data_IF_328803855766
#
_entry.id   IF_328803855766
#
_cell.length_a   1.000
_cell.length_b   1.000
_cell.length_c   1.000
_cell.angle_alpha   90.00
_cell.angle_beta   90.00
_cell.angle_gamma   90.00
#
_symmetry.space_group_name_H-M   'P 1'
#
loop_
_entity.id
_entity.type
_entity.pdbx_description
1 polymer ?
#
# COMPACT_ATOMS: atom_id res chain seq x y z
N UNK A 1 -3.56 -0.89 -6.64
CA UNK A 1 -2.91 -0.29 -5.91
C UNK A 1 -2.80 -1.42 -4.86
N UNK A 2 -2.23 -1.63 -4.59
CA UNK A 2 -2.08 -2.63 -3.23
C UNK A 2 -0.93 -2.27 -2.21
N UNK A 3 -1.74 -1.95 -1.02
CA UNK A 3 -0.76 -1.35 -0.02
C UNK A 3 -1.51 -2.31 1.70
N UNK A 4 -0.27 -1.78 2.00
CA UNK A 4 -0.82 -2.54 4.06
C UNK A 4 -1.36 -1.97 4.38
N UNK A 5 -1.06 -0.28 4.46
CA UNK A 5 -1.95 0.45 4.74
C UNK A 5 -2.50 1.69 4.28
N UNK A 6 -3.92 2.28 4.64
CA UNK A 6 -4.68 3.50 3.76
C UNK A 6 -5.05 4.56 4.97
N UNK A 7 -4.50 5.67 5.21
CA UNK A 7 -5.11 6.90 5.76
C UNK A 7 -6.06 7.73 5.40
N UNK A 8 -6.97 7.28 5.61
CA UNK A 8 -8.14 7.95 4.65
C UNK A 8 -9.05 9.00 5.74
N UNK A 9 -9.84 8.44 6.91
CA UNK A 9 -10.02 9.31 8.67
C UNK A 9 -9.47 8.44 9.24
N UNK A 10 -9.90 9.33 10.26
CA UNK A 10 -9.28 8.64 11.63
C UNK A 10 -10.13 7.64 12.47
N UNK A 11 -11.52 7.33 11.75
CA UNK A 11 -12.74 6.53 11.61
C UNK A 11 -12.46 5.15 11.68
N UNK A 12 -11.23 4.85 10.37
CA UNK A 12 -10.62 3.38 10.09
C UNK A 12 -9.38 3.27 10.38
N UNK A 13 -9.06 3.13 11.47
CA UNK A 13 -8.01 2.64 12.11
C UNK A 13 -7.21 1.27 11.04
N UNK A 14 -6.97 1.72 9.96
CA UNK A 14 -6.00 0.55 8.47
C UNK A 14 -4.93 1.39 8.42
N UNK A 15 -4.35 2.59 9.06
CA UNK A 15 -2.92 3.19 9.06
C UNK A 15 -2.21 3.87 10.06
N UNK A 16 -1.19 3.39 10.11
CA UNK A 16 0.00 4.02 11.37
C UNK A 16 0.95 4.66 10.76
N UNK A 17 1.47 4.90 9.53
CA UNK A 17 1.86 6.75 9.35
C UNK A 17 1.97 7.11 7.95
N UNK A 18 2.83 7.93 7.77
CA UNK A 18 2.90 8.64 6.20
C UNK A 18 3.01 7.73 4.88
N UNK A 19 3.59 6.55 4.91
CA UNK A 19 2.80 5.56 3.85
C UNK A 19 1.48 5.30 3.75
N UNK A 20 0.67 5.35 4.94
CA UNK A 20 -0.78 4.98 4.95
C UNK A 20 -1.53 6.69 4.53
N UNK A 21 -1.01 7.27 4.57
CA UNK A 21 -1.31 9.01 4.74
C UNK A 21 -1.50 9.15 3.16
N UNK A 22 -0.50 8.66 2.17
CA UNK A 22 -0.17 8.51 0.94
C UNK A 22 -1.19 7.97 0.46
N UNK A 23 -0.84 6.72 0.83
CA UNK A 23 -1.85 6.04 0.14
C UNK A 23 -3.63 6.35 0.26
N UNK A 24 -3.97 6.92 0.97
CA UNK A 24 -5.20 7.44 1.15
C UNK A 24 -5.58 8.76 0.54
N UNK A 25 -4.32 9.68 0.44
CA UNK A 25 -4.52 10.76 -0.44
C UNK A 25 -4.36 10.60 -1.96
N UNK A 26 -3.67 9.56 -2.23
CA UNK A 26 -3.34 9.10 -3.58
C UNK A 26 -4.49 8.58 -4.35
N UNK A 27 -5.46 8.10 -3.39
CA UNK A 27 -7.22 7.26 -3.46
C UNK A 27 -7.64 8.50 -3.58
N UNK A 28 -7.58 9.46 -2.88
CA UNK A 28 -9.09 10.81 -3.19
C UNK A 28 -8.33 11.39 -4.25
N UNK A 29 -7.11 11.38 -4.77
CA UNK A 29 -6.62 12.20 -5.49
C UNK A 29 -7.15 11.48 -6.95
N UNK A 30 -6.70 10.30 -6.52
CA UNK A 30 -7.26 9.53 -8.19
C UNK A 30 -8.92 9.47 -8.13
N UNK A 31 -9.46 9.47 -7.38
CA UNK A 31 -11.00 9.44 -7.35
C UNK A 31 -11.35 11.03 -8.40
N UNK A 32 -11.03 12.26 -7.86
CA UNK A 32 -10.89 13.84 -8.52
C UNK A 32 -10.40 13.28 -9.96
N UNK A 33 -9.68 13.18 -9.92
CA UNK A 33 -9.21 13.02 -10.99
C UNK A 33 -9.87 11.97 -12.16
N UNK A 34 -10.85 11.25 -11.65
CA UNK A 34 -11.80 10.13 -12.60
C UNK A 34 -10.82 8.99 -13.01
N UNK A 35 -9.72 8.92 -12.48
CA UNK A 35 -8.58 8.19 -12.88
C UNK A 35 -9.58 6.13 -12.73
N UNK A 36 -9.32 5.31 -13.25
CA UNK A 36 -10.14 3.92 -13.08
C UNK A 36 -9.15 3.06 -12.60
N UNK A 37 -9.28 3.19 -11.27
CA UNK A 37 -8.68 2.52 -9.76
C UNK A 37 -9.08 2.01 -9.23
N UNK A 38 -8.45 0.96 -8.57
CA UNK A 38 -8.86 0.05 -7.69
C UNK A 38 -7.76 -0.08 -6.48
N UNK A 39 -8.36 -0.47 -5.02
CA UNK A 39 -7.53 -0.62 -4.40
C UNK A 39 -7.69 -2.09 -3.27
N UNK A 40 -6.48 -2.72 -2.75
CA UNK A 40 -6.65 -4.27 -2.05
C UNK A 40 -5.62 -3.46 -0.97
N UNK A 41 -6.16 -4.20 0.33
CA UNK A 41 -5.35 -4.14 1.41
C UNK A 41 -6.08 -4.96 2.35
N UNK A 42 -5.74 -4.60 3.62
CA UNK A 42 -6.65 -5.28 5.04
C UNK A 42 -7.26 -4.16 6.09
N UNK A 43 -8.62 -4.64 6.42
CA UNK A 43 -9.19 -4.64 7.43
C UNK A 43 -8.91 -4.77 9.03
N UNK A 44 -7.97 -3.92 9.66
CA UNK A 44 -7.42 -4.67 10.36
C UNK A 44 -8.09 -4.62 12.38
N UNK A 45 -8.21 -5.41 12.51
CA UNK A 45 -9.30 -5.82 13.92
C UNK A 45 -8.60 -4.61 15.25
N UNK A 46 -7.20 -4.19 15.46
CA UNK A 46 -7.13 -3.16 16.20
C UNK A 46 -6.35 -2.44 15.74
N UNK A 47 -6.27 -2.44 14.48
CA UNK A 47 -5.34 -1.39 13.77
C UNK A 47 -3.91 -0.97 13.92
N UNK A 48 -3.04 -0.02 14.73
CA UNK A 48 -2.27 0.16 15.48
C UNK A 48 -2.28 -0.11 16.53
N UNK A 49 -2.14 1.40 17.22
CA UNK A 49 -2.59 1.36 18.57
C UNK A 49 -3.43 2.74 18.66
N UNK A 50 -4.12 2.78 20.00
CA UNK A 50 -4.58 3.78 20.58
C UNK A 50 -3.73 4.47 21.76
N UNK A 51 -3.29 5.62 22.08
CA UNK A 51 -1.77 6.03 22.63
C UNK A 51 -2.40 6.83 23.63
N UNK A 52 -2.46 6.00 25.07
CA UNK A 52 -2.72 7.17 26.03
C UNK A 52 -1.28 7.59 27.17
N UNK A 53 -1.50 8.56 27.62
CA UNK A 53 -0.82 8.65 28.90
C UNK A 53 -0.77 8.92 30.21
N UNK A 54 -0.04 7.79 30.79
CA UNK A 54 -0.10 7.22 32.11
C UNK A 54 -0.16 9.02 33.52
N UNK A 55 -0.59 8.90 34.39
CA UNK A 55 0.07 9.89 34.79
C UNK A 55 1.30 10.78 35.34
N UNK A 56 2.10 9.29 35.04
CA UNK A 56 3.77 10.35 35.17
C UNK A 56 4.20 10.11 33.53
N UNK A 57 3.25 10.52 32.71
CA UNK A 57 3.58 10.90 31.18
C UNK A 57 4.52 9.68 30.61
N UNK A 58 4.40 8.68 30.90
CA UNK A 58 4.80 7.20 30.07
C UNK A 58 3.52 7.01 29.08
N UNK A 59 3.87 6.12 28.17
CA UNK A 59 3.00 6.28 26.84
C UNK A 59 2.20 4.63 27.08
N UNK A 60 0.67 4.68 27.23
CA UNK A 60 0.07 3.55 27.04
C UNK A 60 -0.11 3.25 25.50
N UNK A 61 -0.05 2.17 25.24
CA UNK A 61 -0.46 1.58 24.30
C UNK A 61 -1.98 0.44 24.18
N UNK A 62 -2.97 1.15 23.75
CA UNK A 62 -4.69 0.51 24.25
C UNK A 62 -4.82 -0.51 22.73
N UNK A 63 -5.12 -1.66 22.25
CA UNK A 63 -5.49 -2.21 21.74
C UNK A 63 -6.94 -2.34 21.39
N UNK A 64 -7.94 -1.62 21.17
CA UNK A 64 -9.33 -1.57 21.30
C UNK A 64 -9.80 -2.10 19.97
N UNK A 65 -10.48 -3.22 19.50
CA UNK A 65 -10.96 -3.90 18.28
C UNK A 65 -11.93 -3.02 17.88
N UNK A 66 -12.21 -3.03 16.77
CA UNK A 66 -13.20 -2.05 15.86
C UNK A 66 -14.35 -2.81 15.63
N UNK A 67 -15.54 -2.31 16.03
CA UNK A 67 -16.51 -2.68 15.79
C UNK A 67 -17.22 -2.47 14.15
N UNK A 68 -16.93 -3.43 13.08
CA UNK A 68 -16.59 -3.28 11.92
C UNK A 68 -18.24 -3.11 11.54
N UNK A 69 -18.99 -3.23 11.86
CA UNK A 69 -20.91 -2.72 11.30
C UNK A 69 -20.81 -1.51 12.37
N UNK A 70 -20.08 -0.59 13.07
CA UNK A 70 -20.07 0.49 12.72
C UNK A 70 -19.43 1.47 12.04
N UNK A 71 -18.29 1.23 11.53
CA UNK A 71 -17.70 1.53 10.59
C UNK A 71 -18.19 2.41 9.16
N UNK A 72 -18.05 3.28 7.87
CA UNK A 72 -17.89 3.51 7.10
C UNK A 72 -17.39 2.56 6.33
N UNK A 73 -18.21 1.08 6.07
CA UNK A 73 -17.36 0.29 5.13
C UNK A 73 -18.64 -0.62 4.93
N UNK A 74 -18.59 -1.23 3.83
CA UNK A 74 -19.47 -2.37 3.31
C UNK A 74 -19.52 -3.77 3.10
N UNK A 75 -19.80 -4.54 3.61
CA UNK A 75 -19.41 -6.17 2.89
C UNK A 75 -19.97 -6.48 2.05
N UNK A 76 -19.01 -7.14 0.74
CA UNK A 76 -19.12 -7.58 -0.11
C UNK A 76 -20.22 -8.19 0.02
N UNK A 77 -21.27 -8.58 -0.47
CA UNK A 77 -22.22 -9.69 -1.03
C UNK A 77 -22.28 -10.35 -2.04
N UNK A 78 -22.32 -11.77 -2.56
CA UNK A 78 -22.69 -12.49 -3.68
C UNK A 78 -24.19 -12.14 -3.97
N UNK A 79 -24.56 -12.97 -4.86
CA UNK A 79 -25.85 -12.82 -5.94
C UNK A 79 -26.95 -13.29 -4.92
N UNK A 80 -26.83 -14.11 -3.73
CA UNK A 80 -27.47 -14.52 -2.58
C UNK A 80 -28.00 -13.67 -1.32
N UNK A 81 -27.13 -12.85 -1.63
CA UNK A 81 -27.09 -11.56 -0.40
C UNK A 81 -26.07 -12.21 0.97
N UNK A 82 -25.60 -13.37 0.47
CA UNK A 82 -24.65 -13.91 1.47
C UNK A 82 -23.04 -13.14 1.31
N UNK A 83 -22.15 -12.82 2.20
CA UNK A 83 -20.89 -12.68 2.55
C UNK A 83 -20.60 -13.53 1.54
N UNK A 84 -19.08 -12.85 0.71
CA UNK A 84 -18.88 -13.27 -0.50
C UNK A 84 -17.03 -13.66 0.97
N UNK A 85 -16.75 -14.95 0.57
CA UNK A 85 -15.39 -15.36 1.26
C UNK A 85 -14.81 -15.41 0.18
N UNK A 86 -13.55 -15.50 0.38
CA UNK A 86 -12.19 -14.86 -0.45
C UNK A 86 -11.50 -16.55 0.07
N UNK A 87 -11.45 -17.63 -0.37
CA UNK A 87 -10.53 -18.90 0.16
C UNK A 87 -8.61 -18.69 -1.01
N UNK A 88 -8.29 -18.65 0.04
CA UNK A 88 -6.68 -18.07 -0.21
C UNK A 88 -5.90 -19.63 -0.14
N UNK A 89 -5.29 -20.03 -0.72
CA UNK A 89 -4.61 -21.37 -0.35
C UNK A 89 -2.82 -21.26 0.65
N UNK A 90 -2.74 -21.28 1.44
CA UNK A 90 -1.73 -21.40 2.18
C UNK A 90 -0.90 -22.81 1.62
N UNK A 91 0.19 -23.20 2.37
CA UNK A 91 1.07 -23.86 1.87
C UNK A 91 0.03 -25.73 2.29
N UNK A 92 -0.53 -25.18 3.74
CA UNK A 92 -0.87 -26.85 4.14
C UNK A 92 -2.53 -26.63 3.89
N UNK A 93 -3.30 -25.44 4.64
CA UNK A 93 -4.67 -25.05 4.34
C UNK A 93 -4.78 -24.30 3.47
N UNK A 94 -6.39 -23.73 3.67
CA UNK A 94 -7.08 -22.52 3.30
C UNK A 94 -7.42 -21.94 4.15
N UNK A 95 -6.99 -20.73 3.69
CA UNK A 95 -7.33 -18.87 4.70
C UNK A 95 -8.32 -18.51 3.91
N UNK A 96 -9.11 -18.35 5.02
CA UNK A 96 -10.78 -17.80 4.31
C UNK A 96 -10.87 -16.28 4.93
N UNK A 97 -11.47 -15.58 3.68
CA UNK A 97 -11.49 -13.72 4.02
C UNK A 97 -12.95 -13.34 4.10
N UNK A 98 -13.43 -12.46 4.73
CA UNK A 98 -14.32 -11.76 4.58
C UNK A 98 -13.87 -10.78 3.43
N UNK A 99 -14.46 -9.85 2.42
CA UNK A 99 -14.26 -9.42 2.13
C UNK A 99 -14.88 -7.51 2.52
N UNK A 100 -14.20 -6.48 2.46
CA UNK A 100 -15.20 -5.64 3.26
C UNK A 100 -14.78 -4.34 1.80
N UNK A 101 -15.50 -3.49 1.50
CA UNK A 101 -15.26 -2.21 0.38
C UNK A 101 -15.18 -1.10 0.91
N UNK A 102 -14.71 -0.21 0.65
CA UNK A 102 -15.20 1.61 0.81
C UNK A 102 -14.82 2.66 -0.25
N UNK A 103 -15.75 2.85 -0.07
CA UNK A 103 -16.17 3.79 -1.36
C UNK A 103 -15.41 5.10 -1.02
N UNK A 104 -14.04 5.54 -1.90
CA UNK A 104 -13.12 6.57 -1.69
C UNK A 104 -13.50 7.46 -2.90
N UNK A 105 -14.55 8.01 -2.73
CA UNK A 105 -15.21 8.99 -3.96
C UNK A 105 -15.91 7.88 -5.01
N UNK A 106 -14.84 8.16 -5.81
CA UNK A 106 -14.80 7.08 -7.74
C UNK A 106 -14.38 5.88 -7.43
N UNK A 107 -13.37 5.63 -6.53
CA UNK A 107 -12.48 4.34 -6.05
C UNK A 107 -12.90 3.65 -4.98
N UNK A 108 -12.85 2.36 -5.61
CA UNK A 108 -13.50 1.14 -4.50
C UNK A 108 -11.97 0.55 -4.07
N UNK A 109 -11.86 1.12 -2.74
CA UNK A 109 -10.89 -0.01 -1.79
C UNK A 109 -11.85 -1.10 -0.99
N UNK A 110 -10.68 -2.38 -1.66
CA UNK A 110 -11.28 -3.71 -0.83
C UNK A 110 -10.04 -4.01 0.21
N UNK A 111 -11.14 -4.34 1.55
CA UNK A 111 -10.23 -4.64 2.39
C UNK A 111 -10.29 -6.67 2.86
N UNK A 112 -9.37 -6.84 2.84
CA UNK A 112 -9.66 -8.26 3.71
C UNK A 112 -9.48 -8.62 5.06
N UNK A 113 -9.77 -9.50 5.49
CA UNK A 113 -10.51 -9.67 7.62
C UNK A 113 -10.28 -11.04 7.18
N UNK A 114 -9.69 -11.78 7.94
CA UNK A 114 -9.28 -13.09 8.51
C UNK A 114 -9.98 -13.36 10.00
N UNK A 115 -10.90 -12.54 10.63
CA UNK A 115 -11.17 -12.35 11.45
C UNK A 115 -11.96 -13.51 11.67
N UNK A 116 -12.55 -14.84 11.08
CA UNK A 116 -13.10 -15.45 11.05
C UNK A 116 -13.70 -16.81 12.14
N UNK A 117 -14.61 -17.56 12.38
CA UNK A 117 -14.85 -18.84 13.14
C UNK A 117 -14.20 -19.87 12.62
N UNK A 118 -14.03 -19.34 11.33
CA UNK A 118 -13.66 -20.77 10.12
C UNK A 118 -12.07 -21.01 10.10
N UNK A 119 -11.55 -19.82 10.68
CA UNK A 119 -9.83 -19.95 10.71
C UNK A 119 -9.59 -20.43 11.96
N UNK A 120 -8.39 -20.45 12.12
CA UNK A 120 -7.48 -20.87 13.44
C UNK A 120 -6.96 -19.63 14.36
N UNK A 121 -7.30 -19.58 15.46
CA UNK A 121 -6.69 -18.26 16.40
C UNK A 121 -5.33 -17.98 15.83
N UNK A 122 -4.73 -18.51 15.20
CA UNK A 122 -3.24 -18.11 14.23
C UNK A 122 -3.42 -17.79 13.10
N UNK A 123 -4.75 -17.57 12.34
CA UNK A 123 -4.95 -17.69 10.95
C UNK A 123 -5.96 -15.80 10.82
N UNK A 124 -6.61 -15.63 12.47
CA UNK A 124 -7.40 -14.96 12.44
C UNK A 124 -6.36 -13.42 12.85
N UNK A 125 -5.84 -13.43 13.34
CA UNK A 125 -4.28 -13.42 13.92
C UNK A 125 -3.70 -12.62 12.31
N UNK A 126 -3.56 -12.84 11.52
CA UNK A 126 -3.22 -12.00 10.02
C UNK A 126 -3.64 -11.20 9.60
N UNK A 127 -4.88 -10.63 10.22
CA UNK A 127 -5.24 -8.86 9.98
C UNK A 127 -5.87 -8.25 11.44
N UNK A 128 -4.90 -8.69 12.69
CA UNK A 128 -5.37 -8.14 13.96
C UNK A 128 -4.54 -7.13 13.82
N UNK A 129 -3.30 -6.51 13.58
CA UNK A 129 -2.73 -5.20 13.58
C UNK A 129 -1.61 -5.42 12.49
N UNK A 130 -1.41 -4.12 12.07
CA UNK A 130 -0.82 -3.60 11.32
C UNK A 130 0.71 -3.43 11.91
N UNK A 131 1.71 -3.96 10.80
CA UNK A 131 2.94 -4.46 11.60
C UNK A 131 3.17 -4.84 12.89
N UNK A 132 2.56 -6.06 12.95
CA UNK A 132 1.90 -6.57 14.18
C UNK A 132 2.73 -8.21 14.09
N UNK A 133 2.96 -9.24 14.97
CA UNK A 133 3.15 -10.09 14.91
C UNK A 133 5.22 -10.82 14.55
N UNK A 134 5.09 -11.41 14.32
CA UNK A 134 6.32 -12.40 14.37
C UNK A 134 6.91 -12.33 12.54
N UNK A 135 7.86 -12.94 12.05
CA UNK A 135 8.40 -12.85 10.83
C UNK A 135 7.64 -14.05 10.35
N UNK A 136 6.74 -14.91 10.62
CA UNK A 136 6.03 -15.85 9.82
C UNK A 136 4.38 -15.11 10.25
N UNK A 137 3.97 -14.29 10.75
CA UNK A 137 2.67 -13.60 10.81
C UNK A 137 3.03 -12.75 9.19
N UNK A 138 4.33 -12.00 9.70
CA UNK A 138 4.55 -11.17 8.34
C UNK A 138 4.16 -12.04 7.13
N UNK A 139 5.16 -12.75 6.94
CA UNK A 139 5.24 -13.74 5.61
C UNK A 139 3.55 -13.95 4.97
N UNK A 140 2.98 -14.01 6.80
CA UNK A 140 1.63 -14.81 5.85
C UNK A 140 0.64 -13.23 5.16
N UNK A 141 0.70 -12.39 5.93
CA UNK A 141 0.52 -10.76 5.53
C UNK A 141 0.54 -10.40 4.16
N UNK A 142 2.04 -10.66 3.76
CA UNK A 142 2.27 -10.04 2.19
C UNK A 142 2.23 -11.28 1.55
N UNK A 143 1.74 -12.88 1.64
CA UNK A 143 1.07 -13.84 1.12
C UNK A 143 -0.06 -13.14 0.82
N UNK A 144 -1.11 -13.31 1.98
CA UNK A 144 -2.46 -12.89 1.29
C UNK A 144 -2.59 -11.58 0.71
N UNK A 145 -1.97 -10.38 1.13
CA UNK A 145 -1.64 -9.51 0.44
C UNK A 145 -1.53 -9.32 -1.28
N UNK A 146 -0.36 -9.95 -1.69
CA UNK A 146 -0.25 -10.37 -2.82
C UNK A 146 -0.74 -11.77 -3.80
N UNK A 147 -0.69 -12.53 -3.21
CA UNK A 147 -2.05 -13.76 -3.70
C UNK A 147 -2.89 -13.60 -3.79
N UNK A 148 -3.50 -13.39 -2.20
CA UNK A 148 -4.90 -13.61 -2.06
C UNK A 148 -5.59 -12.28 -2.34
N UNK A 149 -4.84 -11.08 -2.85
CA UNK A 149 -5.54 -10.23 -3.29
C UNK A 149 -5.32 -10.17 -4.84
N UNK A 150 -5.13 -10.72 -5.23
CA UNK A 150 -4.78 -11.34 -7.12
C UNK A 150 -6.46 -12.09 -7.11
N UNK A 151 -6.26 -12.72 -5.93
CA UNK A 151 -7.52 -13.72 -6.17
C UNK A 151 -8.79 -13.08 -5.97
N UNK A 152 -8.67 -12.06 -5.14
CA UNK A 152 -9.90 -11.32 -4.73
C UNK A 152 -10.10 -10.28 -5.62
N UNK A 153 -9.33 -9.86 -6.68
CA UNK A 153 -9.71 -8.93 -8.24
C UNK A 153 -10.21 -10.02 -8.91
N UNK A 154 -9.50 -11.58 -9.45
CA UNK A 154 -10.59 -12.29 -9.76
C UNK A 154 -11.80 -12.85 -9.35
N UNK A 155 -12.06 -13.23 -8.21
CA UNK A 155 -13.29 -13.15 -7.46
C UNK A 155 -14.29 -12.39 -7.64
N UNK A 156 -14.12 -10.94 -7.79
CA UNK A 156 -14.75 -10.05 -8.10
C UNK A 156 -15.13 -9.42 -9.79
N UNK A 157 -14.33 -10.35 -10.34
CA UNK A 157 -14.68 -9.76 -11.89
C UNK A 157 -13.45 -9.22 -12.47
N UNK A 158 -12.69 -8.26 -11.44
CA UNK A 158 -12.06 -7.30 -11.85
C UNK A 158 -10.28 -7.26 -12.35
N UNK A 159 -10.49 -6.89 -13.72
CA UNK A 159 -9.34 -7.03 -14.70
C UNK A 159 -8.95 -5.25 -14.24
N UNK A 160 -7.21 -5.66 -14.26
CA UNK A 160 -6.63 -4.11 -14.73
C UNK A 160 -5.14 -4.45 -15.21
N UNK A 161 -4.55 -3.74 -16.36
CA UNK A 161 -4.19 -3.74 -17.22
C UNK A 161 -2.36 -3.42 -16.09
N UNK A 162 -2.51 -2.67 -15.16
CA UNK A 162 -1.40 -2.01 -14.21
C UNK A 162 -1.57 -2.39 -13.00
N UNK A 163 -0.41 -2.79 -12.27
CA UNK A 163 -0.56 -3.51 -10.82
C UNK A 163 0.74 -2.62 -10.00
N UNK A 164 0.41 -1.72 -8.90
CA UNK A 164 1.42 -0.77 -8.42
C UNK A 164 1.36 -1.41 -7.02
N UNK A 165 2.65 -1.64 -6.73
CA UNK A 165 3.35 -2.25 -5.32
C UNK A 165 3.75 -0.81 -4.55
N UNK A 166 2.85 -0.67 -3.08
CA UNK A 166 3.13 0.26 -2.56
C UNK A 166 4.10 -0.48 -1.66
N UNK A 167 5.59 -0.28 -1.61
CA UNK A 167 6.69 -1.07 -0.61
C UNK A 167 7.04 -2.64 -1.10
N UNK A 168 8.24 -2.72 -1.08
CA UNK A 168 8.05 -4.57 -0.81
C UNK A 168 7.06 -5.54 -0.55
N UNK A 169 6.28 -5.31 0.46
CA UNK A 169 5.01 -6.26 0.78
C UNK A 169 4.87 -6.31 0.24
N UNK A 170 3.98 -5.85 -1.07
CA UNK A 170 2.98 -6.18 -2.31
C UNK A 170 3.76 -6.99 -3.49
N UNK A 171 5.00 -7.15 -3.19
CA UNK A 171 5.82 -7.78 -4.43
C UNK A 171 5.32 -9.61 -4.92
N UNK A 172 4.42 -10.22 -3.89
CA UNK A 172 3.89 -11.36 -4.04
C UNK A 172 2.76 -11.02 -5.15
N UNK A 173 2.56 -10.51 -5.48
CA UNK A 173 1.60 -9.81 -6.49
C UNK A 173 2.27 -10.20 -7.91
N UNK A 174 3.66 -9.97 -8.51
CA UNK A 174 3.95 -10.23 -9.26
C UNK A 174 4.20 -12.17 -9.29
N UNK A 175 4.55 -12.95 -8.10
CA UNK A 175 4.45 -14.07 -8.46
C UNK A 175 2.92 -15.17 -8.63
N UNK A 176 1.99 -14.54 -7.89
CA UNK A 176 1.02 -15.08 -8.53
C UNK A 176 0.21 -14.35 -9.71
N UNK A 177 0.69 -13.34 -10.32
CA UNK A 177 0.63 -13.13 -11.88
C UNK A 177 1.25 -13.89 -13.02
N UNK A 178 2.75 -14.16 -12.24
CA UNK A 178 4.04 -14.84 -13.24
C UNK A 178 3.17 -16.38 -13.11
N UNK A 179 2.73 -16.94 -12.19
CA UNK A 179 1.75 -18.48 -12.05
C UNK A 179 0.80 -18.69 -12.98
N UNK A 180 -0.44 -17.52 -13.08
CA UNK A 180 -1.57 -16.96 -13.58
C UNK A 180 -0.98 -16.51 -14.93
N UNK A 181 -0.26 -16.24 -15.75
CA UNK A 181 0.50 -16.54 -17.23
C UNK A 181 0.50 -17.68 -17.63
N UNK A 182 1.33 -18.66 -16.88
CA UNK A 182 2.28 -19.86 -16.80
C UNK A 182 1.02 -20.79 -16.98
N UNK A 183 0.17 -20.50 -16.32
CA UNK A 183 -0.86 -21.64 -16.23
C UNK A 183 -2.34 -21.17 -16.70
N UNK A 184 -2.85 -20.81 -17.23
CA UNK A 184 -3.67 -20.18 -17.49
C UNK A 184 -3.63 -19.82 -19.36
N UNK A 185 -2.51 -18.86 -19.64
CA UNK A 185 -2.33 -18.50 -20.47
C UNK A 185 -1.28 -19.60 -21.64
N UNK A 186 -0.65 -20.51 -20.97
CA UNK A 186 0.14 -21.69 -21.25
C UNK A 186 1.43 -20.25 -21.98
N UNK A 187 2.13 -19.59 -21.39
CA UNK A 187 3.43 -19.04 -21.24
C UNK A 187 4.16 -19.36 -20.71
N UNK A 188 5.34 -19.31 -21.87
CA UNK A 188 6.94 -19.67 -21.34
C UNK A 188 7.06 -18.59 -20.08
N UNK A 189 7.69 -19.34 -18.82
CA UNK A 189 8.43 -18.58 -17.30
C UNK A 189 8.61 -16.65 -17.73
N UNK A 190 9.72 -16.83 -19.16
CA UNK A 190 10.47 -16.34 -19.71
C UNK A 190 9.27 -14.62 -20.36
N UNK A 191 8.33 -15.39 -21.18
CA UNK A 191 7.38 -14.55 -21.67
C UNK A 191 6.19 -14.22 -20.24
N UNK A 192 5.83 -14.62 -19.64
CA UNK A 192 5.37 -14.11 -18.69
C UNK A 192 6.14 -13.13 -17.50
N UNK A 193 7.29 -13.67 -17.61
CA UNK A 193 7.66 -12.74 -16.48
C UNK A 193 8.23 -11.11 -17.09
N UNK A 194 8.19 -11.13 -18.70
CA UNK A 194 8.44 -9.69 -19.58
C UNK A 194 6.82 -9.20 -19.69
N UNK A 195 5.44 -9.90 -19.67
CA UNK A 195 4.66 -9.25 -19.57
C UNK A 195 4.07 -9.01 -17.96
N UNK A 196 4.54 -9.52 -16.84
CA UNK A 196 4.67 -9.34 -15.29
C UNK A 196 4.92 -7.40 -15.65
N UNK A 197 6.29 -7.90 -15.48
CA UNK A 197 7.51 -6.94 -15.87
C UNK A 197 6.65 -5.28 -16.41
N UNK A 198 6.39 -5.21 -17.61
CA UNK A 198 5.99 -4.28 -18.43
C UNK A 198 4.76 -3.85 -17.73
N UNK A 199 3.65 -4.33 -16.66
CA UNK A 199 2.43 -4.05 -15.85
C UNK A 199 2.35 -4.11 -14.54
N UNK A 200 3.65 -3.92 -14.11
CA UNK A 200 4.06 -3.98 -12.87
C UNK A 200 5.10 -2.57 -12.66
N UNK A 201 4.24 -1.20 -11.39
CA UNK A 201 4.99 -0.13 -11.10
C UNK A 201 5.58 -0.63 -9.33
N UNK A 202 6.75 -0.47 -9.06
CA UNK A 202 7.09 -0.77 -7.71
C UNK A 202 7.93 0.84 -7.44
N UNK A 203 6.98 1.22 -6.20
CA UNK A 203 7.47 2.24 -4.82
C UNK A 203 7.95 1.92 -3.86
N UNK A 204 9.63 2.56 -3.68
CA UNK A 204 10.16 2.34 -2.54
C UNK A 204 9.66 3.53 -1.35
N UNK A 205 9.51 3.51 -0.68
CA UNK A 205 9.55 4.68 0.63
C UNK A 205 11.11 4.75 1.61
N UNK A 206 11.21 3.51 1.81
CA UNK A 206 12.64 3.34 2.54
C UNK A 206 13.57 3.59 2.04
N UNK A 207 14.77 4.63 2.47
CA UNK A 207 15.53 5.01 2.17
C UNK A 207 17.27 4.05 2.46
N UNK A 208 16.64 3.10 3.83
CA UNK A 208 17.81 2.43 3.81
C UNK A 208 17.40 0.61 3.83
N UNK A 209 18.27 -0.19 3.70
CA UNK A 209 18.34 -1.67 4.05
C UNK A 209 17.69 -2.08 4.91
N UNK A 210 18.44 -1.66 5.97
CA UNK A 210 17.06 -2.06 7.46
C UNK A 210 15.78 -2.19 7.57
N UNK A 211 15.18 -1.25 6.76
CA UNK A 211 13.85 -1.61 6.80
C UNK A 211 12.77 -1.85 5.42
N UNK A 212 13.54 -2.93 4.83
CA UNK A 212 13.04 -3.57 4.24
C UNK A 212 12.88 -4.90 4.63
N UNK A 213 11.94 -5.72 4.09
CA UNK A 213 11.39 -7.20 4.69
C UNK A 213 12.63 -7.88 3.81
N UNK A 214 13.14 -9.19 4.37
CA UNK A 214 13.86 -10.32 4.15
C UNK A 214 13.56 -11.22 5.07
N UNK A 215 13.42 -12.39 4.34
CA UNK A 215 12.90 -13.63 4.84
C UNK A 215 13.89 -14.72 4.45
N UNK A 216 14.24 -15.49 5.48
CA UNK A 216 14.73 -16.75 5.24
C UNK A 216 14.41 -17.54 4.32
N UNK A 217 15.47 -18.29 3.38
CA UNK A 217 14.71 -19.21 2.74
C UNK A 217 13.79 -20.38 3.54
N UNK A 218 13.92 -20.61 4.40
CA UNK A 218 13.13 -21.84 4.97
C UNK A 218 11.61 -21.10 5.32
N UNK A 219 11.75 -20.04 5.63
CA UNK A 219 10.45 -19.67 5.70
C UNK A 219 9.63 -19.41 4.35
N UNK A 220 10.43 -18.59 3.76
CA UNK A 220 9.59 -18.01 1.95
C UNK A 220 9.02 -19.19 1.42
N UNK A 221 10.13 -20.39 1.49
CA UNK A 221 9.91 -22.11 0.67
C UNK A 221 8.69 -22.24 1.51
N UNK A 222 8.21 -22.43 2.61
CA UNK A 222 7.26 -22.87 3.46
C UNK A 222 5.77 -22.42 2.38
N UNK A 223 5.64 -21.28 2.23
CA UNK A 223 4.95 -20.37 1.74
C UNK A 223 4.41 -20.48 0.05
N UNK A 224 5.77 -20.16 -0.52
CA UNK A 224 5.75 -20.30 -1.91
C UNK A 224 5.89 -21.31 -3.16
N UNK A 225 6.94 -22.57 -2.28
CA UNK A 225 7.24 -23.48 -2.79
C UNK A 225 6.05 -24.38 -3.71
N UNK A 226 4.74 -24.46 -3.14
CA UNK A 226 4.05 -25.37 -4.26
C UNK A 226 3.28 -23.96 -5.21
N UNK A 227 3.62 -22.66 -5.24
CA UNK A 227 3.44 -21.95 -6.00
C UNK A 227 4.16 -21.63 -7.03
N UNK A 228 5.28 -21.10 -6.57
CA UNK A 228 6.77 -21.81 -7.65
C UNK A 228 6.68 -22.69 -8.29
N UNK A 229 6.43 -23.87 -7.35
CA UNK A 229 6.40 -25.07 -8.82
C UNK A 229 5.71 -25.18 -10.20
N UNK A 230 4.59 -24.79 -9.88
CA UNK A 230 3.50 -24.02 -10.48
C UNK A 230 3.93 -23.11 -11.86
N UNK A 231 4.85 -22.33 -11.58
CA UNK A 231 5.46 -21.30 -12.19
C UNK A 231 6.38 -22.21 -13.22
N UNK A 232 6.76 -23.35 -13.15
CA UNK A 232 7.62 -24.14 -13.67
C UNK A 232 8.80 -23.90 -13.42
N UNK A 233 9.28 -23.15 -12.88
CA UNK A 233 11.11 -23.05 -12.47
C UNK A 233 11.81 -23.79 -11.63
N UNK A 234 12.77 -23.88 -11.34
CA UNK A 234 14.01 -24.64 -10.28
C UNK A 234 13.71 -23.61 -8.92
N UNK A 235 13.29 -24.09 -7.76
CA UNK A 235 13.27 -23.27 -6.48
C UNK A 235 14.58 -22.00 -6.45
N UNK A 236 16.11 -22.33 -6.87
CA UNK A 236 16.77 -21.91 -6.42
C UNK A 236 16.73 -20.65 -8.03
N UNK A 237 16.28 -20.93 -8.99
CA UNK A 237 15.83 -19.76 -9.85
C UNK A 237 15.09 -18.54 -9.19
N UNK A 238 14.00 -19.20 -8.11
CA UNK A 238 13.02 -17.84 -8.16
C UNK A 238 13.75 -17.56 -6.76
N UNK A 239 14.45 -18.06 -5.74
CA UNK A 239 15.28 -17.52 -4.52
C UNK A 239 16.10 -16.54 -5.20
N UNK A 240 16.50 -16.54 -6.56
CA UNK A 240 17.50 -15.92 -7.36
C UNK A 240 16.94 -14.67 -7.43
N UNK A 241 15.60 -14.68 -8.08
CA UNK A 241 15.12 -12.79 -8.28
C UNK A 241 14.97 -12.15 -6.78
N UNK A 242 14.71 -12.68 -5.99
CA UNK A 242 14.99 -11.86 -4.60
C UNK A 242 16.24 -11.50 -3.52
N UNK A 243 17.54 -11.91 -4.53
CA UNK A 243 18.52 -11.84 -4.20
C UNK A 243 19.94 -10.91 -4.81
N UNK A 244 20.36 -9.95 -4.04
CA UNK A 244 21.09 -8.83 -4.56
C UNK A 244 22.27 -9.73 -5.11
N UNK A 245 22.71 -11.14 -4.88
CA UNK A 245 23.69 -11.40 -5.42
C UNK A 245 23.51 -13.13 -5.80
N UNK A 246 22.63 -13.24 -6.66
CA UNK A 246 22.13 -14.72 -7.37
C UNK A 246 23.17 -15.77 -7.11
N UNK A 247 22.87 -17.18 -6.82
CA UNK A 247 23.40 -18.14 -6.51
C UNK A 247 24.09 -18.05 -4.97
N UNK A 248 24.04 -16.97 -4.15
CA UNK A 248 24.55 -16.61 -2.92
C UNK A 248 23.52 -17.44 -1.65
N UNK A 249 23.56 -17.25 -0.73
CA UNK A 249 22.91 -17.54 0.92
C UNK A 249 22.03 -16.74 1.42
N UNK A 250 22.05 -15.82 0.37
CA UNK A 250 21.33 -14.40 1.01
C UNK A 250 19.89 -14.70 0.97
N UNK A 251 19.47 -13.50 2.06
CA UNK A 251 17.77 -14.05 2.68
C UNK A 251 17.00 -13.42 1.43
N UNK A 252 15.91 -13.80 1.31
CA UNK A 252 15.23 -13.56 0.13
C UNK A 252 14.83 -11.70 0.52
N UNK A 253 14.82 -10.77 -0.26
CA UNK A 253 14.84 -9.38 -0.06
C UNK A 253 13.27 -9.30 -1.05
N UNK A 254 12.54 -8.75 -0.43
CA UNK A 254 11.29 -8.75 -1.22
C UNK A 254 10.95 -7.40 -2.06
N UNK A 255 12.50 -6.27 -1.56
CA UNK A 255 12.09 -5.16 -2.65
C UNK A 255 13.38 -5.25 -4.05
N UNK A 256 14.19 -6.82 -3.68
CA UNK A 256 14.99 -7.22 -4.85
C UNK A 256 14.02 -7.79 -6.04
N UNK A 257 13.15 -9.15 -5.32
CA UNK A 257 11.82 -9.35 -5.81
C UNK A 257 11.37 -8.29 -6.62
N UNK A 258 11.13 -7.23 -6.24
CA UNK A 258 9.71 -6.28 -6.38
C UNK A 258 10.26 -5.51 -7.56
N UNK A 259 11.98 -5.25 -7.66
CA UNK A 259 12.30 -4.72 -8.78
C UNK A 259 12.72 -5.73 -10.12
N UNK A 260 12.88 -6.90 -9.76
CA UNK A 260 13.33 -7.62 -10.73
C UNK A 260 11.86 -8.32 -11.54
N UNK A 261 10.96 -7.92 -11.12
CA UNK A 261 9.62 -7.81 -11.60
C UNK A 261 8.58 -6.83 -11.90
N UNK A 262 9.47 -5.58 -11.47
CA UNK A 262 8.70 -4.47 -12.05
C UNK A 262 9.36 -4.12 -13.29
N UNK A 263 8.91 -3.08 -14.27
CA UNK A 263 9.42 -2.32 -15.25
C UNK A 263 9.45 -0.79 -14.76
N UNK A 264 8.74 -0.67 -14.10
CA UNK A 264 9.07 1.13 -13.49
C UNK A 264 9.19 0.95 -12.36
N UNK A 265 10.29 1.72 -11.19
CA UNK A 265 10.64 1.92 -10.37
C UNK A 265 10.61 3.02 -10.02
N UNK A 266 10.21 3.99 -8.60
CA UNK A 266 10.69 4.75 -8.21
C UNK A 266 10.32 5.17 -6.46
N UNK A 267 11.38 6.24 -6.48
CA UNK A 267 11.65 6.60 -5.05
C UNK A 267 10.45 7.67 -5.30
N UNK A 268 10.15 8.52 -3.94
CA UNK A 268 9.10 9.07 -3.60
C UNK A 268 9.61 10.72 -3.30
N UNK A 269 10.68 11.05 -3.80
CA UNK A 269 11.22 12.21 -3.94
C UNK A 269 12.37 12.54 -4.68
N UNK A 270 12.78 13.52 -5.68
CA UNK A 270 13.91 13.81 -6.14
C UNK A 270 14.79 13.11 -5.68
N UNK A 271 15.65 13.68 -4.44
CA UNK A 271 16.88 12.79 -3.44
C UNK A 271 16.81 11.86 -2.86
N UNK A 272 15.48 11.07 -2.79
CA UNK A 272 14.93 9.83 -2.43
C UNK A 272 15.34 8.83 -3.45
N UNK A 273 15.32 9.54 -4.67
CA UNK A 273 15.11 8.73 -6.42
C UNK A 273 16.79 8.27 -6.60
N UNK A 274 17.68 9.17 -5.79
CA UNK A 274 19.09 8.69 -6.08
C UNK A 274 19.86 8.25 -5.17
N UNK A 275 19.33 8.03 -4.10
CA UNK A 275 19.25 7.36 -2.35
C UNK A 275 19.25 5.91 -3.20
N UNK A 276 18.02 5.65 -3.45
CA UNK A 276 17.37 4.50 -3.80
C UNK A 276 18.33 3.86 -5.15
N UNK A 277 18.66 4.58 -6.17
CA UNK A 277 18.90 3.98 -6.84
C UNK A 277 20.62 3.55 -6.62
N UNK A 278 21.44 4.30 -5.36
CA UNK A 278 22.89 3.54 -4.63
C UNK A 278 22.57 2.57 -4.30
N UNK A 279 21.16 2.43 -3.02
CA UNK A 279 20.59 1.38 -2.51
C UNK A 279 20.48 0.18 -3.22
N UNK A 280 19.67 0.37 -4.60
CA UNK A 280 19.70 -0.87 -5.17
C UNK A 280 20.71 -1.64 -6.29
N UNK A 281 22.18 -0.86 -6.40
CA UNK A 281 22.93 -0.92 -7.32
C UNK A 281 23.63 -1.82 -7.25
N UNK A 282 23.65 -2.66 -5.77
CA UNK A 282 23.81 -4.32 -6.01
C UNK A 282 23.10 -5.21 -6.69
N UNK A 283 22.31 -4.74 -7.47
CA UNK A 283 21.21 -5.77 -8.01
C UNK A 283 21.13 -6.02 -9.82
N UNK A 284 22.20 -4.68 -10.31
CA UNK A 284 22.01 -4.89 -11.75
C UNK A 284 23.70 -4.39 -11.45
N UNK A 285 25.04 -5.62 -11.00
CA UNK A 285 25.98 -5.09 -10.90
C UNK A 285 26.71 -4.68 -12.35
N UNK A 286 27.39 -4.11 -12.70
CA UNK A 286 28.12 -3.27 -13.86
C UNK A 286 27.61 -1.93 -14.24
N UNK A 287 26.25 -1.16 -13.63
CA UNK A 287 25.93 -0.42 -13.76
C UNK A 287 26.06 0.32 -13.11
N UNK A 288 26.26 1.46 -13.27
CA UNK A 288 26.47 3.18 -12.39
C UNK A 288 25.07 3.17 -11.68
N UNK A 289 24.96 3.87 -10.21
CA UNK A 289 23.74 3.89 -9.41
C UNK A 289 22.89 5.37 -10.56
N UNK A 290 23.26 6.30 -11.38
CA UNK A 290 23.05 6.31 -12.12
C UNK A 290 22.05 6.17 -13.54
N UNK A 291 22.67 5.13 -13.89
CA UNK A 291 22.23 4.40 -15.06
C UNK A 291 20.68 3.36 -14.85
N UNK A 292 20.67 3.29 -13.46
CA UNK A 292 19.35 2.53 -13.09
C UNK A 292 18.13 3.51 -13.72
N UNK A 293 16.93 2.21 -14.10
CA UNK A 293 15.50 2.71 -13.92
C UNK A 293 14.64 3.27 -13.19
N UNK A 294 15.56 3.55 -11.74
CA UNK A 294 14.74 3.43 -10.56
C UNK A 294 14.62 4.98 -10.35
N UNK A 295 13.47 5.65 -10.97
CA UNK A 295 12.93 6.90 -10.93
C UNK A 295 12.71 7.83 -9.48
N UNK A 296 12.09 8.56 -10.06
CA UNK A 296 11.44 9.21 -8.34
C UNK A 296 9.96 9.85 -9.19
N UNK A 297 8.88 10.07 -8.21
CA UNK A 297 7.66 10.50 -8.34
C UNK A 297 7.60 11.36 -6.84
N UNK A 298 7.24 12.82 -6.99
CA UNK A 298 7.56 13.06 -5.35
C UNK A 298 6.28 13.04 -4.96
N UNK A 299 6.20 12.96 -3.85
CA UNK A 299 4.78 12.69 -2.76
C UNK A 299 3.73 13.83 -2.87
N UNK A 300 2.90 13.94 -2.87
CA UNK A 300 1.81 15.03 -2.95
C UNK A 300 1.34 14.49 -1.44
N UNK A 301 -0.14 15.80 -0.77
CA UNK A 301 -1.04 15.40 -0.15
C UNK A 301 -2.46 16.09 -1.34
N UNK A 302 -3.19 15.23 -0.51
CA UNK A 302 -4.79 15.72 -1.44
C UNK A 302 -5.29 16.58 -0.59
N UNK A 303 -4.75 17.89 -1.58
CA UNK A 303 -5.24 19.47 -1.15
C UNK A 303 -6.75 20.07 -0.27
N UNK A 304 -7.84 19.78 -0.70
CA UNK A 304 -8.92 19.32 -0.37
C UNK A 304 -8.97 18.32 1.12
N UNK A 305 -8.50 17.70 1.50
CA UNK A 305 -8.36 17.05 2.88
C UNK A 305 -7.67 17.93 3.46
N UNK A 306 -6.78 18.32 3.26
CA UNK A 306 -5.33 19.48 4.33
C UNK A 306 -5.65 20.44 4.50
N UNK A 307 -6.63 21.23 3.55
CA UNK A 307 -6.83 22.61 3.97
C UNK A 307 -8.16 22.76 4.49
N UNK A 308 -8.08 23.28 5.72
CA UNK A 308 -9.48 23.86 6.30
C UNK A 308 -10.53 24.46 5.09
N UNK A 309 -11.70 24.48 5.71
CA UNK A 309 -13.02 25.20 4.55
C UNK A 309 -12.63 26.67 4.98
N UNK A 310 -12.20 27.71 6.19
CA UNK A 310 -11.41 28.80 6.42
C UNK A 310 -10.35 29.49 5.44
N UNK A 311 -9.27 27.97 4.83
CA UNK A 311 -8.07 28.11 4.17
C UNK A 311 -8.56 28.28 2.58
N UNK A 312 -9.45 26.94 2.53
CA UNK A 312 -10.31 26.41 0.78
C UNK A 312 -10.78 28.23 0.84
N UNK A 313 -11.61 29.09 1.34
CA UNK A 313 -11.73 30.45 1.20
C UNK A 313 -11.34 31.21 0.75
N UNK A 314 -9.71 31.19 0.97
CA UNK A 314 -9.10 32.54 0.72
C UNK A 314 -8.73 31.69 -1.03
N UNK A 315 -8.20 30.41 -0.70
CA UNK A 315 -7.74 29.75 -2.51
C UNK A 315 -8.79 30.67 -3.36
N UNK A 316 -10.12 30.24 -3.13
CA UNK A 316 -11.61 30.43 -3.96
C UNK A 316 -11.67 31.98 -4.39
N UNK A 317 -11.58 32.86 -3.29
CA UNK A 317 -11.26 34.21 -3.26
C UNK A 317 -10.10 34.80 -4.05
N UNK A 318 -8.95 34.28 -4.11
CA UNK A 318 -7.42 35.25 -4.55
C UNK A 318 -7.10 34.22 -6.13
N UNK A 319 -7.30 32.59 -6.16
CA UNK A 319 -6.04 32.20 -6.63
C UNK A 319 -7.42 31.91 -7.87
N UNK A 320 -8.62 32.31 -7.76
CA UNK A 320 -9.47 32.07 -9.26
C UNK A 320 -9.85 30.91 -9.62
N UNK A 321 -11.32 30.68 -10.08
CA UNK A 321 -12.21 30.04 -10.35
C UNK A 321 -11.51 28.36 -10.78
N UNK A 322 -10.57 28.34 -11.51
CA UNK A 322 -10.09 27.25 -12.02
C UNK A 322 -9.04 26.57 -11.27
N UNK A 323 -8.45 27.20 -10.17
CA UNK A 323 -7.38 26.81 -9.35
C UNK A 323 -7.53 25.42 -8.62
N UNK A 324 -8.63 25.09 -8.47
CA UNK A 324 -8.93 23.63 -8.06
C UNK A 324 -8.90 22.15 -9.54
N UNK A 325 -8.66 23.04 -10.44
CA UNK A 325 -8.69 22.22 -12.10
C UNK A 325 -7.37 22.30 -12.33
N UNK A 326 -6.51 23.10 -11.70
CA UNK A 326 -4.84 23.10 -12.19
C UNK A 326 -3.97 23.53 -10.99
N UNK A 327 -4.16 22.34 -10.29
CA UNK A 327 -3.68 22.56 -8.98
C UNK A 327 -2.03 23.04 -8.94
N UNK A 328 -1.76 22.25 -9.93
CA UNK A 328 0.24 22.44 -10.17
C UNK A 328 0.70 23.22 -11.52
N UNK A 329 -0.33 23.95 -11.18
CA UNK A 329 0.29 25.19 -12.08
C UNK A 329 0.81 26.34 -11.41
N UNK A 330 2.34 26.54 -11.33
CA UNK A 330 2.94 27.58 -10.94
C UNK A 330 2.83 28.99 -10.82
N UNK A 331 1.73 29.35 -12.12
CA UNK A 331 1.22 30.97 -12.40
C UNK A 331 0.07 31.12 -11.59
N UNK A 332 -0.86 29.79 -11.24
CA UNK A 332 -1.50 29.90 -10.44
C UNK A 332 -1.17 30.14 -9.08
N UNK A 333 -0.37 29.94 -8.64
CA UNK A 333 -0.13 29.86 -6.99
C UNK A 333 1.05 31.28 -7.08
N UNK A 334 0.99 31.98 -8.25
CA UNK A 334 2.01 33.44 -7.65
C UNK A 334 0.65 34.12 -6.85
N UNK A 335 -0.32 34.07 -7.30
CA UNK A 335 -1.61 34.91 -7.12
C UNK A 335 -1.60 35.31 -4.97
N UNK A 336 -0.85 34.41 -4.36
CA UNK A 336 -0.52 34.20 -3.19
C UNK A 336 -0.32 35.64 -2.66
N UNK A 337 1.23 35.86 -3.69
CA UNK A 337 1.75 37.34 -2.66
C UNK A 337 0.88 38.28 -3.20
N UNK A 338 -0.38 38.59 -3.72
CA UNK A 338 -1.27 39.40 -3.84
C UNK A 338 -2.27 39.29 -2.20
N UNK A 339 -2.27 38.57 -1.87
CA UNK A 339 -3.02 38.00 -0.32
C UNK A 339 -2.29 39.21 0.51
N UNK A 340 -2.77 39.80 1.23
CA UNK A 340 -2.71 41.18 2.08
C UNK A 340 -2.28 40.54 3.52
N UNK A 341 -1.05 40.60 4.07
CA UNK A 341 -0.74 40.43 5.30
C UNK A 341 -1.81 39.95 6.41
N UNK A 342 -2.66 41.25 5.94
CA UNK A 342 -3.84 41.30 7.37
C UNK A 342 -4.73 40.21 7.17
N UNK A 343 -4.82 39.86 5.86
CA UNK A 343 -5.56 38.53 5.64
C UNK A 343 -5.33 37.45 5.96
N UNK A 344 -3.94 36.62 5.50
CA UNK A 344 -3.51 35.84 6.17
C UNK A 344 -2.70 35.92 7.88
N UNK A 345 -2.57 37.20 8.40
CA UNK A 345 -2.50 36.95 9.80
C UNK A 345 -4.13 36.50 10.21
N UNK A 346 -5.21 37.51 9.81
CA UNK A 346 -6.16 37.32 10.24
C UNK A 346 -6.86 35.62 10.48
N UNK A 347 -6.30 34.77 9.54
CA UNK A 347 -6.55 33.40 8.96
C UNK A 347 -5.71 32.38 10.21
N UNK A 348 -4.56 33.13 10.42
CA UNK A 348 -3.48 32.01 11.08
C UNK A 348 -4.43 32.46 12.72
N UNK A 349 -4.59 33.62 13.11
CA UNK A 349 -5.19 33.74 14.48
C UNK A 349 -6.37 32.81 14.70
N UNK A 350 -7.52 33.22 13.69
CA UNK A 350 -8.64 32.06 13.72
C UNK A 350 -7.95 30.72 13.54
N UNK A 351 -7.05 29.67 13.05
CA UNK A 351 -6.59 28.78 13.42
C UNK A 351 -6.19 28.32 14.74
N UNK A 352 -5.43 29.21 15.07
CA UNK A 352 -4.92 28.77 16.57
C UNK A 352 -5.85 29.06 17.62
N UNK A 353 -7.11 30.22 17.47
CA UNK A 353 -7.74 29.71 18.31
C UNK A 353 -8.84 28.67 18.37
N UNK A 354 -8.90 28.18 17.28
CA UNK A 354 -9.64 26.37 17.02
C UNK A 354 -8.67 25.59 17.97
N UNK A 355 -7.12 25.98 17.59
CA UNK A 355 -6.49 24.90 17.98
C UNK A 355 -6.66 25.37 19.81
N UNK A 356 -6.89 26.05 20.27
CA UNK A 356 -6.77 26.12 21.58
C UNK A 356 -7.86 25.56 21.93
N UNK A 357 -9.24 25.73 21.38
CA UNK A 357 -10.33 25.54 21.72
C UNK A 357 -10.71 23.81 22.00
N UNK A 358 -9.71 23.13 20.90
CA UNK A 358 -10.16 21.60 20.71
C UNK A 358 -8.98 21.31 21.66
N UNK A 359 -7.69 22.08 21.68
CA UNK A 359 -7.19 21.27 23.50
C UNK A 359 -7.33 21.42 24.81
N UNK A 360 -8.57 22.68 24.94
CA UNK A 360 -9.22 22.45 26.22
C UNK A 360 -10.53 21.73 26.14
N UNK A 361 -11.10 21.26 25.12
CA UNK A 361 -12.47 20.40 25.60
C UNK A 361 -12.00 18.97 25.35
#
# INVERSE_FOLDING_TARGET
>A
YFSMEYGLSHALKIYSGGLGVLAGDYLKEASDSRVDMTAVGFLYRHGYFTQTLSVDGQQIANYEAQNFGSLPITQVLDEHNKPVVLEVPFHDRTIYSNIWKVSVGRIQLYLMDTDLEHNSEYDRSITHQLYGGDWENRMKQEYLLGVGGILLLKRLGIRKDVYHMNEGHAALISAKRLRDYVQEEKLSFNEALEVVRASTLYTVHTPVPAGHDYFEESLIRKYMEPLVNKIGIPWYQFMDMGRDNPGTNEKFSMSVFALNTAQESNGVSKLHGLVSQEMFQPVWKGYFPQELHVGYVTNGVHLPTWATSSVKRIYENNLGEDFYQDQSNPEIWKKVYDISDEEIWGLRMHLKEKLVDYIKS
#
